data_IF_421995414423
#
_entry.id   IF_421995414423
#
_cell.length_a   1.000
_cell.length_b   1.000
_cell.length_c   1.000
_cell.angle_alpha   90.00
_cell.angle_beta   90.00
_cell.angle_gamma   90.00
#
_symmetry.space_group_name_H-M   'P 1'
#
loop_
_entity.id
_entity.type
_entity.pdbx_description
1 polymer ?
#
# COMPACT_ATOMS: atom_id res chain seq x y z
N UNK A 1 -4.97 6.24 3.49
CA UNK A 1 -4.02 5.70 4.03
C UNK A 1 -4.00 4.29 4.86
N UNK A 2 -3.58 4.69 6.28
CA UNK A 2 -3.92 3.68 7.25
C UNK A 2 -5.06 2.58 7.29
N UNK A 3 -6.44 3.30 6.94
CA UNK A 3 -7.45 2.79 6.88
C UNK A 3 -7.63 1.43 5.66
N UNK A 4 -6.59 2.66 4.01
CA UNK A 4 -6.83 1.84 3.10
C UNK A 4 -5.78 0.51 2.53
N UNK A 5 -4.22 0.54 3.87
CA UNK A 5 -3.72 -0.47 4.28
C UNK A 5 -4.39 -1.28 4.72
N UNK A 6 -5.27 -1.38 5.86
CA UNK A 6 -6.37 -2.17 6.50
C UNK A 6 -6.91 -3.05 5.85
N UNK A 7 -8.06 -2.28 4.44
CA UNK A 7 -8.63 -2.58 3.81
C UNK A 7 -8.29 -3.41 1.99
N UNK A 8 -6.97 -3.08 2.09
CA UNK A 8 -5.94 -3.56 1.24
C UNK A 8 -4.76 -4.74 1.41
N UNK A 9 -5.59 -5.53 3.49
CA UNK A 9 -5.21 -6.90 3.87
C UNK A 9 -5.50 -7.89 2.49
N UNK A 10 -4.37 -7.56 1.71
CA UNK A 10 -4.01 -9.14 1.22
C UNK A 10 -3.32 -8.90 -0.85
N UNK A 11 -3.64 -7.51 -0.95
CA UNK A 11 -3.37 -6.90 -1.83
C UNK A 11 -1.80 -5.91 -1.50
N UNK A 12 -1.13 -6.53 -0.46
CA UNK A 12 0.08 -5.53 -0.10
C UNK A 12 1.44 -6.16 -1.24
N UNK A 13 1.32 -7.25 -1.45
CA UNK A 13 2.59 -8.15 -2.08
C UNK A 13 2.52 -6.98 -3.46
N UNK A 14 1.50 -6.95 -4.02
CA UNK A 14 1.27 -5.99 -5.46
C UNK A 14 1.47 -4.81 -4.70
N UNK A 15 0.80 -3.92 -4.26
CA UNK A 15 0.85 -2.60 -3.77
C UNK A 15 2.85 -2.53 -2.95
N UNK A 16 2.97 -3.17 -2.71
CA UNK A 16 4.70 -3.44 -2.62
C UNK A 16 5.44 -3.02 -3.97
N UNK A 17 5.27 -4.07 -4.70
CA UNK A 17 5.23 -3.95 -6.13
C UNK A 17 5.09 -2.83 -6.99
N UNK A 18 4.14 -2.08 -6.93
CA UNK A 18 3.58 -0.86 -7.57
C UNK A 18 4.24 0.47 -7.08
N UNK A 19 4.54 0.07 -5.42
CA UNK A 19 5.19 1.70 -4.72
C UNK A 19 6.78 1.49 -4.72
N UNK A 20 7.45 0.14 -5.15
CA UNK A 20 8.76 -0.16 -5.10
C UNK A 20 9.53 -0.15 -4.34
N UNK A 21 8.66 -0.59 -2.76
CA UNK A 21 8.99 -0.06 -1.46
C UNK A 21 8.78 -1.98 -1.07
N UNK A 22 9.93 -2.34 -0.04
CA UNK A 22 10.24 -3.32 0.06
C UNK A 22 8.87 -3.88 0.94
N UNK A 23 8.26 -5.32 0.84
CA UNK A 23 7.01 -6.14 1.55
C UNK A 23 7.00 -5.63 2.89
N UNK A 24 8.60 -6.27 3.33
CA UNK A 24 8.73 -5.96 4.86
C UNK A 24 8.21 -5.05 5.27
N UNK A 25 8.67 -3.55 4.51
CA UNK A 25 8.67 -2.05 5.25
C UNK A 25 7.31 -2.05 4.94
N UNK A 26 6.40 -2.21 4.03
CA UNK A 26 4.87 -2.09 4.08
C UNK A 26 4.18 -2.69 5.22
N UNK A 27 4.35 -4.06 5.79
CA UNK A 27 3.82 -4.51 6.60
C UNK A 27 4.68 -4.08 7.82
N UNK A 28 5.66 -3.63 7.97
CA UNK A 28 6.16 -3.06 9.42
C UNK A 28 5.42 -1.28 9.70
N UNK A 29 5.03 -0.71 8.16
CA UNK A 29 3.80 0.31 8.18
C UNK A 29 2.64 -0.22 9.11
N UNK A 30 2.26 -0.82 8.14
CA UNK A 30 0.84 -1.13 8.59
C UNK A 30 0.28 -2.26 10.07
N UNK A 31 1.14 -2.61 10.06
CA UNK A 31 1.38 -3.53 11.78
C UNK A 31 1.82 -2.22 12.72
N UNK A 32 2.31 -0.80 12.65
CA UNK A 32 2.22 0.10 12.99
C UNK A 32 4.11 0.04 14.33
N UNK A 33 4.82 -1.21 13.77
CA UNK A 33 5.72 -1.28 14.19
C UNK A 33 7.37 -0.45 13.62
N UNK A 34 6.87 0.15 12.54
CA UNK A 34 7.69 1.71 12.18
C UNK A 34 7.06 2.53 12.79
N UNK A 35 8.11 3.18 14.16
CA UNK A 35 7.18 4.42 14.20
C UNK A 35 7.88 5.73 14.23
N UNK A 36 8.71 5.62 12.93
CA UNK A 36 9.04 6.73 11.64
C UNK A 36 9.13 6.48 10.34
N UNK A 37 8.44 6.35 9.74
CA UNK A 37 8.81 5.63 8.29
C UNK A 37 8.92 6.65 8.02
N UNK A 38 9.78 6.70 6.81
CA UNK A 38 10.20 8.45 5.88
C UNK A 38 9.14 8.97 5.36
N UNK A 39 9.03 10.04 5.69
CA UNK A 39 7.74 10.97 4.67
C UNK A 39 7.55 10.34 3.42
N UNK A 40 8.72 10.37 2.58
CA UNK A 40 8.82 10.30 1.40
C UNK A 40 7.97 8.78 1.18
N UNK A 41 8.07 7.77 1.69
CA UNK A 41 7.54 6.63 1.75
C UNK A 41 5.68 6.40 2.02
N UNK A 42 6.05 7.41 2.79
CA UNK A 42 4.21 7.62 3.32
C UNK A 42 3.72 8.40 2.12
N UNK A 43 4.66 9.17 1.57
CA UNK A 43 3.92 10.34 0.50
C UNK A 43 3.61 9.43 -0.61
N UNK A 44 4.88 8.24 -1.11
CA UNK A 44 4.39 7.35 -2.05
C UNK A 44 3.08 6.45 -2.04
N UNK A 45 3.14 6.15 -1.01
CA UNK A 45 2.04 5.14 -0.34
C UNK A 45 0.57 5.82 -0.76
N UNK A 46 0.05 7.27 -0.29
CA UNK A 46 -0.82 8.32 -0.31
C UNK A 46 -0.77 8.61 -1.57
N UNK A 47 0.17 8.55 -2.69
CA UNK A 47 -0.60 9.13 -3.91
C UNK A 47 -0.62 7.95 -4.67
N UNK A 48 -0.09 6.48 -4.45
CA UNK A 48 -0.48 5.55 -4.79
C UNK A 48 -2.28 5.13 -4.25
N UNK A 49 -2.28 5.44 -3.24
CA UNK A 49 -3.90 5.50 -2.66
C UNK A 49 -4.46 6.13 -3.15
N UNK A 50 -4.16 7.24 -3.86
CA UNK A 50 -4.92 8.67 -4.71
C UNK A 50 -5.20 8.60 -6.00
N UNK A 51 -4.41 8.16 -6.52
CA UNK A 51 -3.96 7.27 -7.79
C UNK A 51 -5.50 6.33 -8.09
N UNK A 52 -5.16 5.28 -7.26
CA UNK A 52 -5.60 4.02 -7.53
C UNK A 52 -6.36 4.09 -6.18
N UNK A 53 -7.75 4.74 -6.05
CA UNK A 53 -8.82 4.44 -4.76
C UNK A 53 -9.29 2.78 -4.50
N UNK A 54 -8.40 2.19 -3.53
CA UNK A 54 -8.84 1.08 -3.32
C UNK A 54 -10.63 0.82 -3.60
N UNK A 55 -11.11 0.56 -5.06
CA UNK A 55 -12.31 0.19 -5.57
C UNK A 55 -11.98 -1.22 -5.17
N UNK A 56 -12.44 -2.17 -3.92
CA UNK A 56 -12.83 -3.54 -3.82
C UNK A 56 -13.63 -3.91 -5.14
N UNK A 57 -12.50 -3.79 -6.21
CA UNK A 57 -12.64 -4.82 -7.39
C UNK A 57 -11.44 -5.98 -7.47
N UNK A 58 -12.43 -7.09 -7.15
CA UNK A 58 -12.38 -7.93 -8.68
C UNK A 58 -11.35 -7.83 -9.74
N UNK A 59 -10.70 -8.20 -9.67
CA UNK A 59 -9.55 -8.19 -11.45
C UNK A 59 -10.66 -8.48 -12.08
N UNK A 60 -10.61 -7.68 -13.06
CA UNK A 60 -10.71 -8.03 -14.59
C UNK A 60 -8.95 -8.09 -15.01
N UNK A 61 -8.87 -9.30 -15.26
CA UNK A 61 -7.38 -9.70 -16.45
C UNK A 61 -8.56 -9.42 -17.69
N UNK A 62 -7.41 -8.79 -18.45
CA UNK A 62 -7.55 -8.97 -20.04
C UNK A 62 -7.26 -6.83 -20.10
N UNK A 63 -6.46 -6.23 -21.12
CA UNK A 63 -5.79 -6.89 -22.62
C UNK A 63 -4.72 -6.01 -22.87
#
# INVERSE_FOLDING_TARGET
>A
MLRNLDAAKGAWPEISRQCGIPYQTLTKIALRIHRDPRVSTVQTLYDHFSDHPVVTATQPAVH
#
